data_IF_924944493921
#
_entry.id   IF_924944493921
#
_cell.length_a   1.000
_cell.length_b   1.000
_cell.length_c   1.000
_cell.angle_alpha   90.00
_cell.angle_beta   90.00
_cell.angle_gamma   90.00
#
_symmetry.space_group_name_H-M   'P 1'
#
loop_
_entity.id
_entity.type
_entity.pdbx_description
1 polymer ?
#
# COMPACT_ATOMS: atom_id res chain seq x y z
N UNK A 1 20.45 1.99 15.63
CA UNK A 1 19.35 3.12 16.19
C UNK A 1 19.24 3.60 14.63
N UNK A 2 18.38 4.32 13.83
CA UNK A 2 18.14 4.82 12.57
C UNK A 2 18.42 6.74 13.21
N UNK A 3 18.87 7.26 12.15
CA UNK A 3 19.07 8.67 12.23
C UNK A 3 18.01 9.36 11.78
N UNK A 4 17.95 11.01 11.55
CA UNK A 4 17.00 11.44 11.30
C UNK A 4 16.86 11.37 9.35
N UNK A 5 18.46 11.28 9.07
CA UNK A 5 18.63 11.44 7.28
C UNK A 5 18.39 10.20 7.05
N UNK A 6 18.28 9.22 7.78
CA UNK A 6 17.78 7.77 7.19
C UNK A 6 16.25 7.95 7.25
N UNK A 7 15.76 8.53 7.73
CA UNK A 7 14.11 9.07 7.84
C UNK A 7 13.55 9.59 6.81
N UNK A 8 14.30 10.85 6.47
CA UNK A 8 14.18 11.85 5.57
C UNK A 8 14.22 11.41 3.99
N UNK A 9 15.02 9.97 3.43
CA UNK A 9 14.98 9.14 2.73
C UNK A 9 14.48 8.55 2.06
N UNK A 10 12.66 8.28 3.03
CA UNK A 10 11.64 7.71 3.00
C UNK A 10 10.64 8.31 2.29
N UNK A 11 10.33 7.96 1.33
CA UNK A 11 9.51 9.06 0.38
C UNK A 11 7.82 8.73 0.80
N UNK A 12 7.28 9.77 1.74
CA UNK A 12 5.65 8.65 3.05
C UNK A 12 4.63 9.88 1.42
N UNK A 13 3.97 9.47 1.21
CA UNK A 13 3.42 10.33 0.35
C UNK A 13 1.38 9.55 0.64
N UNK A 14 0.52 10.49 0.71
CA UNK A 14 -0.85 10.41 0.69
C UNK A 14 -1.71 10.03 -0.85
N UNK A 15 -2.08 9.37 -1.01
CA UNK A 15 -2.72 9.01 -2.02
C UNK A 15 -4.20 8.48 -2.20
N UNK A 16 -4.89 8.56 -3.31
CA UNK A 16 -6.05 7.99 -3.21
C UNK A 16 -6.25 6.68 -4.27
N UNK A 17 -7.30 5.70 -3.19
CA UNK A 17 -7.04 4.33 -3.85
C UNK A 17 -8.38 4.15 -4.81
N UNK A 18 -7.86 4.18 -6.11
CA UNK A 18 -8.75 4.70 -7.14
C UNK A 18 -9.29 2.62 -8.05
N UNK A 19 -8.78 1.78 -7.18
CA UNK A 19 -9.40 0.10 -7.79
C UNK A 19 -8.85 -0.52 -6.48
N UNK A 20 -10.05 -1.74 -6.28
CA UNK A 20 -9.36 -2.52 -5.33
C UNK A 20 -9.89 -4.01 -5.77
N UNK A 21 -9.19 -5.09 -6.05
CA UNK A 21 -9.44 -6.03 -5.84
C UNK A 21 -8.55 -7.37 -5.42
N UNK A 22 -9.25 -8.48 -5.26
CA UNK A 22 -8.97 -9.77 -3.93
C UNK A 22 -7.62 -10.26 -4.81
N UNK A 23 -7.15 -10.54 -3.79
CA UNK A 23 -5.50 -11.14 -4.42
C UNK A 23 -5.43 -12.71 -3.40
N UNK A 24 -6.58 -13.94 -4.05
CA UNK A 24 -6.75 -14.94 -3.49
C UNK A 24 -4.69 -15.67 -4.07
N UNK A 25 -4.08 -15.45 -4.51
CA UNK A 25 -2.87 -16.27 -4.53
C UNK A 25 -2.13 -15.91 -3.54
N UNK A 26 -2.50 -14.31 -2.71
CA UNK A 26 -1.12 -14.18 -1.45
C UNK A 26 -1.68 -14.74 -0.70
N UNK A 27 -0.27 -15.32 0.12
CA UNK A 27 -0.25 -16.47 1.67
C UNK A 27 -1.61 -16.01 2.62
N UNK A 28 -1.45 -15.23 2.79
CA UNK A 28 -2.51 -14.68 3.84
C UNK A 28 -3.88 -13.45 2.80
N UNK A 29 -4.80 -13.51 3.31
CA UNK A 29 -5.80 -12.54 2.91
C UNK A 29 -5.64 -10.92 2.87
N UNK A 30 -5.27 -10.86 1.35
CA UNK A 30 -4.87 -9.40 1.10
C UNK A 30 -5.66 -8.93 -0.52
N UNK A 31 -5.73 -7.49 -0.40
CA UNK A 31 -6.11 -6.54 -1.74
C UNK A 31 -5.16 -6.64 -2.60
N UNK A 32 -5.25 -6.12 -3.80
CA UNK A 32 -4.67 -5.46 -4.55
C UNK A 32 -5.38 -3.77 -4.81
N UNK A 33 -4.39 -3.21 -4.48
CA UNK A 33 -4.91 -1.56 -4.45
C UNK A 33 -4.20 -1.00 -5.77
N UNK A 34 -4.71 -0.28 -6.44
CA UNK A 34 -4.84 1.10 -7.32
C UNK A 34 -4.36 2.59 -6.52
N UNK A 35 -3.44 2.55 -6.28
CA UNK A 35 -3.62 4.01 -5.62
C UNK A 35 -2.81 5.38 -6.84
N UNK A 36 -3.41 6.53 -6.83
CA UNK A 36 -3.23 7.68 -7.10
C UNK A 36 -2.34 8.39 -6.21
N UNK A 37 -1.54 8.64 -6.65
CA UNK A 37 -0.67 9.74 -5.55
C UNK A 37 0.02 11.10 -6.44
N UNK A 38 -1.24 11.54 -7.35
CA UNK A 38 -0.57 12.64 -7.81
C UNK A 38 -0.02 12.89 -9.25
N UNK A 39 0.04 13.77 -9.74
CA UNK A 39 0.66 13.43 -11.67
C UNK A 39 2.15 13.76 -11.20
N UNK A 40 3.21 13.94 -10.30
CA UNK A 40 4.50 13.62 -9.91
C UNK A 40 4.56 12.12 -9.99
N UNK A 41 3.91 11.16 -8.73
CA UNK A 41 4.11 10.22 -8.72
C UNK A 41 3.62 9.10 -9.68
N UNK A 42 2.12 9.56 -10.07
CA UNK A 42 1.29 8.60 -10.92
C UNK A 42 0.64 7.39 -9.64
N UNK A 43 0.34 6.54 -10.95
CA UNK A 43 -0.75 5.26 -10.13
C UNK A 43 0.01 4.36 -9.57
N UNK A 44 0.13 3.58 -8.47
CA UNK A 44 1.13 3.02 -8.12
C UNK A 44 0.51 1.35 -7.60
N UNK A 45 0.70 0.50 -8.22
CA UNK A 45 0.17 -0.47 -7.78
C UNK A 45 0.76 -1.22 -5.81
N UNK A 46 -0.41 -1.57 -5.06
CA UNK A 46 0.06 -2.19 -3.84
C UNK A 46 -0.58 -3.23 -3.37
N UNK A 47 -0.04 -3.99 -2.24
CA UNK A 47 -0.84 -5.42 -1.45
C UNK A 47 -0.91 -4.94 -0.28
N UNK A 48 -2.41 -5.12 0.09
CA UNK A 48 -2.14 -4.70 1.67
C UNK A 48 -3.06 -5.86 2.31
N UNK A 49 -3.06 -6.42 3.34
CA UNK A 49 -3.59 -6.93 4.16
C UNK A 49 -4.21 -6.77 5.24
N UNK A 50 -5.37 -6.05 4.55
CA UNK A 50 -6.34 -5.06 5.19
C UNK A 50 -7.74 -5.32 4.91
N UNK A 51 -8.13 -6.83 4.89
CA UNK A 51 -9.69 -7.74 4.75
C UNK A 51 -9.94 -7.59 5.35
N UNK A 52 -9.51 -7.92 6.98
CA UNK A 52 -10.21 -7.62 8.45
C UNK A 52 -10.91 -6.56 8.55
N UNK A 53 -10.42 -5.69 8.30
CA UNK A 53 -11.40 -3.79 8.76
C UNK A 53 -11.90 -3.43 7.81
N UNK A 54 -11.30 -3.67 6.56
CA UNK A 54 -11.96 -3.06 5.74
C UNK A 54 -12.67 -3.78 4.45
N UNK A 55 -13.71 -3.11 4.00
CA UNK A 55 -14.43 -4.01 2.32
C UNK A 55 -13.65 -3.14 1.28
N UNK A 56 -14.19 -3.50 -0.01
CA UNK A 56 -13.71 -3.05 -1.08
C UNK A 56 -14.43 -1.86 -1.49
N UNK A 57 -15.38 -1.83 -0.87
CA UNK A 57 -16.30 -0.11 -1.15
C UNK A 57 -16.00 0.55 -0.13
N UNK A 58 -15.00 0.22 1.24
CA UNK A 58 -14.53 1.06 1.91
C UNK A 58 -13.49 1.62 1.80
N UNK A 59 -12.72 0.68 0.81
CA UNK A 59 -11.27 1.47 0.40
C UNK A 59 -11.63 2.03 -0.53
N UNK A 60 -12.40 2.34 -1.43
CA UNK A 60 -12.71 2.82 -2.87
C UNK A 60 -12.72 4.60 -2.55
N UNK A 61 -11.77 5.34 -3.15
CA UNK A 61 -11.72 6.79 -2.76
C UNK A 61 -11.10 6.98 -1.80
N UNK A 62 -10.54 6.04 -0.17
CA UNK A 62 -9.93 6.50 0.69
C UNK A 62 -8.85 6.63 0.69
N UNK A 63 -8.26 8.06 1.15
CA UNK A 63 -7.28 8.69 1.35
C UNK A 63 -5.94 7.23 2.07
N UNK A 64 -4.72 7.15 1.78
CA UNK A 64 -3.91 6.24 2.15
C UNK A 64 -2.65 7.00 2.15
N UNK A 65 -1.37 6.58 3.30
CA UNK A 65 -0.08 6.62 3.24
C UNK A 65 0.11 5.68 2.54
N UNK A 66 1.56 6.05 1.56
CA UNK A 66 2.65 4.65 1.57
C UNK A 66 3.75 5.34 0.72
N UNK A 67 4.50 4.60 1.30
CA UNK A 67 6.13 4.75 1.15
C UNK A 67 6.34 4.34 -0.87
N UNK A 68 6.72 5.51 -1.06
CA UNK A 68 6.36 5.03 -3.19
C UNK A 68 7.64 5.31 -3.30
N UNK A 69 9.18 5.11 -2.64
CA UNK A 69 10.69 5.02 -3.31
C UNK A 69 10.94 3.71 -2.71
N UNK A 70 10.75 2.60 -2.62
CA UNK A 70 10.79 1.34 -2.76
C UNK A 70 11.77 0.63 -3.75
N UNK A 71 12.08 -0.36 -4.21
CA UNK A 71 12.44 -1.26 -5.10
C UNK A 71 10.80 -2.21 -5.12
N UNK A 72 10.76 -2.27 -6.38
CA UNK A 72 9.29 -3.02 -6.56
C UNK A 72 9.31 -4.41 -5.75
N UNK A 73 8.36 -4.93 -5.32
CA UNK A 73 8.32 -6.11 -4.10
C UNK A 73 7.44 -7.24 -5.05
N UNK A 74 8.05 -8.22 -5.66
CA UNK A 74 7.43 -9.33 -5.81
C UNK A 74 6.58 -9.84 -4.77
N UNK A 75 5.50 -10.40 -5.36
CA UNK A 75 4.17 -11.26 -4.06
C UNK A 75 3.92 -12.39 -4.94
N UNK A 76 3.85 -13.31 -4.82
CA UNK A 76 3.83 -14.38 -5.78
C UNK A 76 3.68 -13.97 -6.89
N UNK A 77 2.66 -13.75 -8.12
CA UNK A 77 2.19 -13.31 -9.56
C UNK A 77 2.22 -11.55 -9.73
N UNK A 78 2.46 -11.06 -8.19
CA UNK A 78 1.94 -9.48 -8.48
C UNK A 78 3.52 -8.60 -7.88
N UNK A 79 3.52 -7.76 -8.53
CA UNK A 79 4.91 -6.56 -8.22
C UNK A 79 3.84 -5.19 -7.60
N UNK A 80 4.29 -4.90 -6.47
CA UNK A 80 3.96 -4.21 -5.91
C UNK A 80 4.90 -2.94 -5.91
N UNK A 81 4.63 -1.65 -5.71
CA UNK A 81 5.48 -0.88 -6.70
C UNK A 81 5.37 0.40 -5.15
N UNK A 82 4.31 0.39 -4.14
CA UNK A 82 4.61 1.17 -2.87
C UNK A 82 4.10 -0.10 -2.22
N UNK A 83 4.47 0.47 -1.07
CA UNK A 83 3.47 -0.02 0.68
C UNK A 83 3.08 0.68 0.87
N UNK A 84 1.80 0.42 1.27
CA UNK A 84 0.36 1.09 1.89
C UNK A 84 0.85 1.23 3.48
N UNK A 85 1.02 2.22 4.11
CA UNK A 85 1.02 2.42 5.51
C UNK A 85 0.12 1.92 6.52
N UNK A 86 0.51 1.05 7.25
CA UNK A 86 -0.75 0.24 8.83
C UNK A 86 0.11 0.47 9.79
N UNK A 87 -0.64 0.48 11.17
CA UNK A 87 -0.45 -0.24 12.65
C UNK A 87 -1.27 -0.97 12.63
N UNK A 88 -0.50 -1.79 12.98
CA UNK A 88 -1.02 -3.51 13.58
C UNK A 88 -1.52 -2.75 15.21
N UNK A 89 -2.69 -4.00 15.26
CA UNK A 89 -3.15 -3.63 16.76
C UNK A 89 -2.90 -4.77 17.31
N UNK A 90 -3.73 -5.03 18.28
CA UNK A 90 -3.47 -6.00 19.24
C UNK A 90 -3.20 -7.50 19.20
N UNK A 91 -3.35 -7.89 17.61
CA UNK A 91 -3.47 -9.11 17.39
C UNK A 91 -2.71 -8.98 15.91
N UNK A 92 -2.07 -8.18 15.68
CA UNK A 92 -0.94 -8.09 14.89
C UNK A 92 -1.39 -7.68 13.14
#
# INVERSE_FOLDING_TARGET
>A
MITYDDFEKVDIRVGRVIKVEDFPQARKPAYKLEIDFGPEIGIKKSSAQITKYYTKEELLGRLVMGVVNFPVKQIGPFFSESLTLGVADENG
#
